data_IF_776916073829
#
_entry.id   IF_776916073829
#
_cell.length_a   1.000
_cell.length_b   1.000
_cell.length_c   1.000
_cell.angle_alpha   90.00
_cell.angle_beta   90.00
_cell.angle_gamma   90.00
#
_symmetry.space_group_name_H-M   'P 1'
#
loop_
_entity.id
_entity.type
_entity.pdbx_description
1 polymer ?
#
# COMPACT_ATOMS: atom_id res chain seq x y z
N UNK A 1 4.09 -4.00 23.59
CA UNK A 1 3.72 -3.03 22.72
C UNK A 1 3.73 -4.10 21.40
N UNK A 2 2.55 -4.15 20.26
CA UNK A 2 2.70 -5.46 19.47
C UNK A 2 2.90 -4.20 18.25
N UNK A 3 4.17 -5.05 17.63
CA UNK A 3 4.49 -3.93 16.61
C UNK A 3 4.01 -4.46 15.26
N UNK A 4 3.79 -3.68 14.07
CA UNK A 4 3.19 -3.99 13.25
C UNK A 4 4.02 -4.10 11.69
N UNK A 5 4.19 -5.44 11.42
CA UNK A 5 4.84 -5.77 10.46
C UNK A 5 4.19 -5.32 9.12
N UNK A 6 5.62 -4.40 8.63
CA UNK A 6 4.90 -4.04 7.16
C UNK A 6 6.29 -4.29 6.13
N UNK A 7 5.55 -4.59 4.90
CA UNK A 7 6.29 -5.39 3.79
C UNK A 7 6.47 -4.35 3.26
N UNK A 8 7.52 -4.06 2.68
CA UNK A 8 7.54 -3.22 1.53
C UNK A 8 8.38 -3.67 0.17
N UNK A 9 8.04 -3.15 -1.14
CA UNK A 9 8.75 -3.32 -2.15
C UNK A 9 8.76 -2.59 -3.29
N UNK A 10 9.90 -2.95 -4.16
CA UNK A 10 10.11 -1.54 -5.45
C UNK A 10 10.38 -2.00 -6.06
N UNK A 11 10.30 -1.55 -7.50
CA UNK A 11 11.58 -1.41 -8.53
C UNK A 11 11.41 -0.30 -8.62
N UNK A 12 13.02 0.03 -9.62
CA UNK A 12 14.17 0.49 -9.71
C UNK A 12 13.28 2.45 -9.85
N UNK A 13 11.71 2.28 -9.96
CA UNK A 13 11.63 3.51 -10.56
C UNK A 13 11.16 4.23 -8.61
N UNK A 14 10.91 3.05 -8.27
CA UNK A 14 10.31 3.71 -6.46
C UNK A 14 11.20 2.96 -5.55
N UNK A 15 12.55 2.97 -5.73
CA UNK A 15 13.91 2.65 -5.53
C UNK A 15 14.12 3.16 -4.18
N UNK A 16 14.27 5.06 -4.91
CA UNK A 16 14.87 5.81 -3.83
C UNK A 16 13.80 5.81 -2.78
N UNK A 17 12.66 5.87 -3.60
CA UNK A 17 11.39 6.36 -2.24
C UNK A 17 11.35 5.02 -1.32
N UNK A 18 11.39 4.03 -1.14
CA UNK A 18 11.55 2.84 -0.61
C UNK A 18 12.55 3.08 0.47
N UNK A 19 13.68 3.17 0.10
CA UNK A 19 14.72 3.05 0.89
C UNK A 19 14.55 4.64 2.44
N UNK A 20 14.17 5.79 1.43
CA UNK A 20 13.67 6.50 2.66
C UNK A 20 12.76 6.03 3.11
N UNK A 21 11.53 5.73 2.92
CA UNK A 21 9.79 4.84 3.96
C UNK A 21 10.28 3.91 4.47
N UNK A 22 11.66 3.08 3.92
CA UNK A 22 12.08 1.90 4.80
C UNK A 22 12.42 2.91 6.15
N UNK A 23 13.25 3.60 6.14
CA UNK A 23 14.00 4.11 7.21
C UNK A 23 12.82 5.47 8.03
N UNK A 24 12.38 5.68 7.30
CA UNK A 24 11.06 6.68 8.13
C UNK A 24 10.31 5.58 8.99
N UNK A 25 9.74 4.53 8.61
CA UNK A 25 9.01 3.38 9.34
C UNK A 25 9.55 2.74 10.49
N UNK A 26 11.10 2.52 10.21
CA UNK A 26 12.05 2.15 11.58
C UNK A 26 12.17 2.27 12.15
N UNK A 27 11.85 4.19 12.19
CA UNK A 27 12.05 4.82 13.21
C UNK A 27 11.08 5.70 14.32
N UNK A 28 9.71 5.28 13.61
CA UNK A 28 8.45 5.08 13.82
C UNK A 28 8.15 3.49 14.73
N UNK A 29 8.77 2.98 14.68
CA UNK A 29 8.96 1.19 15.52
C UNK A 29 8.50 0.31 14.66
N UNK A 30 8.30 0.74 13.41
CA UNK A 30 7.43 -0.58 12.71
C UNK A 30 8.25 -1.41 12.51
N UNK A 31 8.10 -2.54 11.96
CA UNK A 31 9.04 -4.00 11.91
C UNK A 31 8.80 -3.57 10.55
N UNK A 32 9.94 -3.51 9.86
CA UNK A 32 10.19 -3.64 8.13
C UNK A 32 10.89 -4.73 7.61
N UNK A 33 10.28 -5.17 6.43
CA UNK A 33 10.57 -6.53 6.07
C UNK A 33 10.97 -6.16 4.47
N UNK A 34 11.78 -5.73 3.96
CA UNK A 34 12.34 -5.54 2.34
C UNK A 34 12.22 -6.44 1.93
N UNK A 35 11.16 -6.52 0.54
CA UNK A 35 11.37 -7.53 -0.28
C UNK A 35 12.42 -7.44 -1.59
N UNK A 36 13.14 -5.78 -1.44
CA UNK A 36 13.30 -5.29 -2.87
C UNK A 36 13.18 -4.18 -3.55
N UNK A 37 13.75 -4.05 -4.63
CA UNK A 37 14.92 -4.12 -4.99
C UNK A 37 15.76 -3.98 -3.97
N UNK A 38 16.97 -4.25 -3.94
CA UNK A 38 17.94 -4.32 -2.69
C UNK A 38 19.23 -3.49 -3.38
N UNK A 39 19.19 -3.01 -4.97
CA UNK A 39 19.72 -1.95 -5.51
C UNK A 39 19.35 -1.58 -6.61
N UNK A 40 19.71 -0.20 -7.35
CA UNK A 40 19.22 0.18 -8.35
C UNK A 40 19.74 -0.48 -9.66
N UNK A 41 18.99 -1.01 -10.77
CA UNK A 41 19.04 -1.62 -11.92
C UNK A 41 17.60 -1.11 -12.59
N UNK A 42 17.64 -0.04 -13.75
CA UNK A 42 16.91 0.16 -14.65
C UNK A 42 15.68 -0.71 -15.33
N UNK A 43 17.00 -2.16 -15.65
CA UNK A 43 15.54 -3.54 -16.59
C UNK A 43 15.63 -4.13 -15.52
N UNK A 44 14.75 -4.04 -13.86
CA UNK A 44 14.19 -4.85 -12.99
C UNK A 44 12.83 -4.59 -13.96
N UNK A 45 12.09 -5.91 -13.33
CA UNK A 45 10.68 -5.82 -13.47
C UNK A 45 9.95 -5.85 -11.83
N UNK A 46 9.25 -4.90 -11.96
CA UNK A 46 8.27 -4.70 -10.93
C UNK A 46 7.49 -5.81 -10.39
N UNK A 47 7.19 -7.25 -10.91
CA UNK A 47 6.17 -7.85 -10.55
C UNK A 47 7.17 -8.85 -9.29
N UNK A 48 8.55 -8.71 -10.11
CA UNK A 48 9.44 -9.62 -9.21
C UNK A 48 9.63 -9.03 -7.20
N UNK A 49 9.52 -7.94 -7.10
CA UNK A 49 9.66 -7.43 -6.06
C UNK A 49 8.12 -7.29 -4.64
N UNK A 50 6.69 -7.11 -5.88
CA UNK A 50 5.72 -6.73 -5.96
C UNK A 50 5.12 -8.06 -4.73
N UNK A 51 4.66 -9.21 -5.92
CA UNK A 51 4.72 -10.37 -5.18
C UNK A 51 4.70 -11.15 -3.95
N UNK A 52 6.19 -10.85 -3.49
CA UNK A 52 6.71 -11.05 -2.16
C UNK A 52 6.15 -10.74 -0.94
N UNK A 53 5.83 -8.95 -1.37
CA UNK A 53 5.08 -8.43 -0.56
C UNK A 53 3.74 -8.63 -0.40
N UNK A 54 2.73 -8.73 -1.51
CA UNK A 54 1.49 -9.46 -1.51
C UNK A 54 1.10 -10.47 -0.59
N UNK A 55 2.29 -11.91 -0.93
CA UNK A 55 2.01 -12.59 -0.87
C UNK A 55 2.06 -12.84 1.07
N UNK A 56 3.11 -12.16 1.24
CA UNK A 56 3.38 -11.97 2.85
C UNK A 56 1.68 -11.15 3.63
N UNK A 57 1.73 -10.50 2.63
CA UNK A 57 0.09 -9.48 3.28
C UNK A 57 -0.89 -10.33 3.48
N UNK A 58 -0.55 -11.35 2.54
CA UNK A 58 -2.12 -12.92 2.21
C UNK A 58 -1.74 -13.36 3.70
N UNK A 59 -0.43 -13.64 3.67
CA UNK A 59 -0.67 -14.95 4.78
C UNK A 59 -0.34 -14.40 6.38
N UNK A 60 0.11 -13.29 6.48
CA UNK A 60 -0.28 -12.58 7.92
C UNK A 60 -1.21 -11.18 7.76
N UNK A 61 -2.57 -11.47 8.38
CA UNK A 61 -3.84 -10.81 8.33
C UNK A 61 -3.29 -9.12 9.02
N UNK A 62 -2.36 -9.49 10.08
CA UNK A 62 -2.28 -8.88 11.08
C UNK A 62 -0.83 -7.19 10.40
N UNK A 63 -0.62 -8.30 9.07
CA UNK A 63 0.48 -7.33 8.35
C UNK A 63 0.14 -6.30 7.50
N UNK A 64 0.67 -5.51 6.67
CA UNK A 64 0.43 -4.57 6.06
C UNK A 64 1.30 -4.50 4.90
N UNK A 65 1.11 -4.24 3.45
CA UNK A 65 2.26 -3.91 2.68
C UNK A 65 1.98 -2.57 1.59
N UNK A 66 3.72 -2.13 1.43
CA UNK A 66 3.59 -0.34 0.84
C UNK A 66 4.51 -1.24 -0.74
N UNK A 67 3.87 -0.77 -1.89
CA UNK A 67 4.39 -1.17 -2.87
C UNK A 67 5.14 0.42 -3.84
N UNK A 68 6.03 0.74 -4.28
CA UNK A 68 6.41 1.72 -4.78
C UNK A 68 6.96 1.37 -6.60
N UNK A 69 5.97 1.94 -7.43
CA UNK A 69 6.85 2.25 -8.59
C UNK A 69 7.08 2.94 -9.24
N UNK A 70 6.95 3.61 -10.56
CA UNK A 70 7.05 4.97 -11.04
C UNK A 70 5.32 5.52 -11.07
N UNK A 71 4.47 4.91 -11.46
CA UNK A 71 2.91 5.41 -11.19
C UNK A 71 1.87 4.74 -10.06
N UNK A 72 2.66 3.47 -9.89
CA UNK A 72 1.96 2.85 -8.81
C UNK A 72 0.74 1.78 -9.23
N UNK A 73 0.70 1.96 -10.71
CA UNK A 73 -0.48 1.29 -11.30
C UNK A 73 -0.54 -0.25 -11.85
N UNK A 74 0.84 -0.64 -12.09
CA UNK A 74 1.65 -2.21 -12.40
C UNK A 74 1.51 -2.51 -10.69
N UNK A 75 2.35 -1.96 -9.99
CA UNK A 75 2.47 -2.56 -8.52
C UNK A 75 0.93 -2.71 -7.81
N UNK A 76 -0.29 -2.34 -8.06
CA UNK A 76 -1.44 -2.35 -7.46
C UNK A 76 -2.19 -3.21 -8.36
N UNK A 77 -1.70 -3.40 -9.62
CA UNK A 77 -2.30 -5.00 -10.57
C UNK A 77 -2.06 -6.06 -10.07
N UNK A 78 -0.24 -5.95 -9.93
CA UNK A 78 0.68 -7.33 -9.27
C UNK A 78 0.26 -7.71 -7.98
N UNK A 79 -0.17 -6.52 -7.11
CA UNK A 79 -0.61 -7.04 -5.54
C UNK A 79 -1.87 -7.80 -5.58
N UNK A 80 -3.10 -6.96 -6.24
CA UNK A 80 -4.78 -7.65 -6.27
C UNK A 80 -4.62 -8.72 -7.20
N UNK A 81 -3.85 -9.40 -7.52
CA UNK A 81 -3.42 -10.67 -8.12
C UNK A 81 -3.26 -11.83 -7.01
N UNK A 82 -2.87 -11.19 -5.95
CA UNK A 82 -3.06 -12.70 -5.18
C UNK A 82 -4.12 -11.98 -4.15
N UNK A 83 -5.04 -13.33 -4.06
CA UNK A 83 -6.37 -13.64 -2.95
C UNK A 83 -5.95 -13.42 -1.53
N UNK A 84 -6.68 -12.48 -1.04
CA UNK A 84 -6.89 -11.70 0.21
C UNK A 84 -6.32 -10.36 0.00
N UNK A 85 -5.62 -9.65 -0.71
CA UNK A 85 -4.47 -8.60 -1.24
C UNK A 85 -6.08 -7.51 -1.49
N UNK A 86 -5.78 -6.34 -0.96
CA UNK A 86 -6.89 -5.12 -1.40
C UNK A 86 -5.71 -4.38 -1.77
N UNK A 87 -5.34 -3.70 -2.49
CA UNK A 87 -4.28 -3.31 -2.77
C UNK A 87 -5.07 -1.53 -3.44
N UNK A 88 -4.61 -0.09 -3.13
CA UNK A 88 -4.84 0.69 -3.70
C UNK A 88 -4.12 1.91 -3.89
N UNK A 89 -4.03 2.24 -5.04
CA UNK A 89 -2.93 3.40 -5.89
C UNK A 89 -3.32 4.76 -4.93
N UNK A 90 -2.24 5.58 -4.34
CA UNK A 90 -2.46 6.71 -3.85
C UNK A 90 -1.45 7.88 -4.99
N UNK A 91 -1.27 8.41 -5.11
CA UNK A 91 -0.60 9.89 -6.11
C UNK A 91 -1.35 11.41 -6.30
N UNK A 92 -1.82 11.00 -4.57
CA UNK A 92 -2.15 12.14 -4.42
C UNK A 92 -3.59 12.86 -4.28
N UNK A 93 -4.32 13.63 -3.54
CA UNK A 93 -5.43 13.47 -2.89
C UNK A 93 -6.19 14.81 -4.15
N UNK A 94 -7.59 14.26 -4.21
CA UNK A 94 -8.17 14.88 -5.28
C UNK A 94 -9.34 15.75 -4.11
N UNK A 95 -10.20 16.52 -4.91
CA UNK A 95 -11.40 17.01 -4.41
C UNK A 95 -12.69 16.34 -4.93
N UNK A 96 -13.90 16.27 -3.88
CA UNK A 96 -14.64 16.04 -5.08
C UNK A 96 -15.26 16.39 -5.84
N UNK A 97 -16.03 16.50 -6.91
CA UNK A 97 -16.27 17.09 -8.26
C UNK A 97 -17.25 17.78 -8.01
N UNK A 98 -18.70 17.39 -7.30
CA UNK A 98 -19.76 17.66 -6.66
C UNK A 98 -19.68 18.83 -5.75
N UNK A 99 -18.66 19.44 -4.78
CA UNK A 99 -18.04 20.09 -3.61
C UNK A 99 -18.20 19.08 -2.04
N UNK A 100 -19.07 18.61 -2.54
CA UNK A 100 -19.25 17.75 -1.04
C UNK A 100 -18.39 17.13 0.18
N UNK A 101 -18.03 17.64 0.97
CA UNK A 101 -17.26 16.94 1.92
C UNK A 101 -17.25 15.26 2.47
N UNK A 102 -16.07 14.84 1.86
CA UNK A 102 -15.92 13.22 2.38
C UNK A 102 -14.61 13.49 2.95
N UNK A 103 -14.77 11.90 3.78
CA UNK A 103 -12.96 12.03 4.17
C UNK A 103 -12.22 11.78 2.89
N UNK A 104 -10.43 11.77 2.85
CA UNK A 104 -9.41 12.08 2.11
C UNK A 104 -9.27 10.34 1.52
N UNK A 105 -9.20 10.44 0.27
CA UNK A 105 -9.15 9.03 -0.43
C UNK A 105 -8.60 7.92 0.37
N UNK A 106 -7.10 8.20 0.75
CA UNK A 106 -6.92 7.60 1.93
C UNK A 106 -7.22 6.80 3.25
N UNK A 107 -7.89 7.87 3.27
CA UNK A 107 -8.41 7.30 4.48
C UNK A 107 -9.74 6.24 4.51
N UNK A 108 -10.65 6.68 3.12
CA UNK A 108 -11.88 5.90 2.55
C UNK A 108 -11.15 4.53 2.14
N UNK A 109 -9.93 4.28 1.84
CA UNK A 109 -9.64 3.18 1.43
C UNK A 109 -9.49 2.50 2.88
N UNK A 110 -8.70 2.74 3.67
CA UNK A 110 -8.81 1.85 5.15
C UNK A 110 -10.13 1.77 5.50
N UNK A 111 -11.03 2.62 5.63
CA UNK A 111 -12.12 2.74 6.40
C UNK A 111 -13.31 2.03 6.08
N UNK A 112 -13.88 1.67 4.53
CA UNK A 112 -14.69 1.08 3.70
C UNK A 112 -13.99 -0.18 3.31
N UNK A 113 -12.94 -0.15 2.86
CA UNK A 113 -12.09 -1.13 2.05
C UNK A 113 -11.23 -2.36 2.64
N UNK A 114 -10.80 -1.57 3.88
CA UNK A 114 -10.12 -2.35 4.62
C UNK A 114 -8.11 -2.72 3.60
N UNK A 115 -8.44 -1.42 2.90
CA UNK A 115 -6.89 -1.64 2.35
C UNK A 115 -5.57 -2.32 2.68
N UNK A 116 -5.33 -3.20 2.22
CA UNK A 116 -3.86 -3.78 2.71
C UNK A 116 -2.94 -3.62 2.02
N UNK A 117 -2.60 -2.93 0.86
CA UNK A 117 -1.69 -2.75 0.90
C UNK A 117 -1.70 -1.30 -0.11
N UNK A 118 -0.78 -0.60 0.13
CA UNK A 118 -0.84 0.63 -0.56
C UNK A 118 0.31 0.78 -1.38
N UNK A 119 0.02 1.01 -3.03
CA UNK A 119 0.55 1.81 -3.58
C UNK A 119 1.10 3.11 -3.86
N UNK A 120 2.31 3.32 -4.29
CA UNK A 120 2.55 4.47 -4.23
C UNK A 120 2.85 5.31 -5.29
N UNK A 121 2.88 5.98 -6.37
CA UNK A 121 3.78 6.55 -8.19
C UNK A 121 5.18 7.61 -7.38
N UNK A 122 5.83 6.94 -7.51
CA UNK A 122 7.30 7.93 -6.80
C UNK A 122 7.61 9.07 -7.66
N UNK A 123 7.17 9.12 -9.02
CA UNK A 123 7.40 10.02 -10.14
C UNK A 123 6.23 11.31 -9.53
N UNK A 124 4.94 11.14 -9.02
CA UNK A 124 3.65 11.92 -8.58
C UNK A 124 4.28 12.41 -7.41
N UNK A 125 4.88 11.87 -6.08
CA UNK A 125 4.32 12.32 -5.21
C UNK A 125 6.03 12.70 -4.95
N UNK A 126 6.03 13.71 -3.79
CA UNK A 126 7.15 14.24 -2.76
C UNK A 126 7.61 13.56 -1.71
N UNK A 127 8.39 13.03 -1.17
CA UNK A 127 8.99 12.20 -0.07
C UNK A 127 7.51 12.86 1.16
N UNK A 128 7.54 14.05 1.43
CA UNK A 128 6.86 14.59 1.98
C UNK A 128 5.06 14.15 2.43
N UNK A 129 4.33 14.64 1.05
CA UNK A 129 3.62 14.18 0.65
C UNK A 129 3.59 12.13 0.89
N UNK A 130 4.27 11.27 0.45
CA UNK A 130 4.69 9.91 0.55
C UNK A 130 4.53 9.63 1.97
N UNK A 131 5.13 10.31 2.59
CA UNK A 131 5.43 9.92 4.13
C UNK A 131 3.65 10.42 4.83
N UNK A 132 3.16 11.70 4.90
CA UNK A 132 2.00 11.99 5.14
C UNK A 132 1.36 11.42 4.88
N UNK A 133 0.78 10.79 3.39
CA UNK A 133 0.01 9.56 2.92
C UNK A 133 0.29 7.97 4.09
N UNK A 134 1.48 7.63 3.90
CA UNK A 134 1.55 6.37 4.69
C UNK A 134 1.32 6.63 6.28
N UNK A 135 1.62 7.49 6.85
CA UNK A 135 1.44 7.93 7.90
C UNK A 135 -0.06 7.76 8.40
N UNK A 136 -0.94 8.19 7.65
CA UNK A 136 -2.71 8.49 8.05
C UNK A 136 -3.18 6.80 7.37
N UNK A 137 -2.15 6.25 6.74
CA UNK A 137 -2.97 5.06 5.82
C UNK A 137 -2.84 4.11 7.12
N UNK A 138 -2.04 4.11 7.33
CA UNK A 138 -1.30 2.88 9.18
C UNK A 138 -2.30 3.61 10.07
N UNK A 139 -2.71 4.76 10.56
CA UNK A 139 -3.41 5.32 11.73
C UNK A 139 -4.40 4.86 11.61
N UNK A 140 -5.12 5.05 10.59
CA UNK A 140 -6.73 4.50 10.42
C UNK A 140 -6.76 3.01 10.45
N UNK A 141 -8.19 3.13 11.10
CA UNK A 141 -8.61 1.73 11.06
C UNK A 141 -9.88 0.96 10.01
N UNK A 142 -10.28 0.31 9.92
CA UNK A 142 -10.91 -0.41 9.31
C UNK A 142 -12.83 0.13 10.37
N UNK A 143 -13.29 0.51 9.50
CA UNK A 143 -14.88 0.85 10.25
C UNK A 143 -15.43 -0.31 11.18
N UNK A 144 -15.48 -1.81 10.32
CA UNK A 144 -16.17 -2.40 10.55
C UNK A 144 -17.21 -2.58 10.36
N UNK A 145 -17.87 -1.82 9.55
CA UNK A 145 -19.32 -1.57 9.10
C UNK A 145 -19.95 -2.37 8.06
N UNK A 146 -21.06 -3.09 8.71
CA UNK A 146 -21.21 -4.60 8.11
C UNK A 146 -21.47 -4.66 6.63
N UNK A 147 -21.96 -3.21 6.10
CA UNK A 147 -22.08 -2.95 4.57
C UNK A 147 -20.93 -3.05 4.09
N UNK A 148 -19.23 -3.01 4.46
CA UNK A 148 -18.06 -2.60 3.60
C UNK A 148 -17.68 -4.28 4.54
N UNK A 149 -18.02 -4.87 5.11
CA UNK A 149 -17.65 -6.56 5.39
C UNK A 149 -18.66 -6.97 4.36
N UNK A 150 -19.33 -6.59 4.18
CA UNK A 150 -20.57 -7.73 3.06
C UNK A 150 -19.66 -7.92 2.02
N UNK A 151 -19.30 -6.44 1.54
CA UNK A 151 -18.43 -5.75 -0.12
C UNK A 151 -17.28 -7.02 0.13
N UNK A 152 -16.40 -6.25 0.90
CA UNK A 152 -14.82 -6.93 0.96
C UNK A 152 -15.03 -8.71 0.73
N UNK A 153 -15.86 -8.95 1.59
CA UNK A 153 -16.12 -10.43 1.67
C UNK A 153 -16.54 -11.05 0.08
N UNK A 154 -17.68 -10.49 -0.65
CA UNK A 154 -17.57 -10.65 -1.85
C UNK A 154 -16.20 -10.47 -2.93
N UNK A 155 -15.16 -9.91 -2.63
CA UNK A 155 -14.12 -9.34 -3.26
C UNK A 155 -13.56 -10.86 -2.80
N UNK A 156 -13.11 -10.78 -1.64
CA UNK A 156 -12.21 -12.41 -1.57
C UNK A 156 -12.61 -13.51 -1.80
N UNK A 157 -14.21 -13.77 -2.06
CA UNK A 157 -14.79 -15.05 -2.64
C UNK A 157 -14.30 -15.23 -3.82
N UNK A 158 -13.86 -13.52 -4.52
CA UNK A 158 -13.47 -14.03 -6.44
C UNK A 158 -11.79 -14.62 -6.02
N UNK A 159 -11.52 -16.03 -6.52
CA UNK A 159 -10.47 -16.55 -6.29
C UNK A 159 -10.14 -16.56 -7.77
N UNK A 160 -8.30 -16.46 -7.73
CA UNK A 160 -7.49 -16.97 -8.58
C UNK A 160 -6.48 -18.26 -7.61
#
# INVERSE_FOLDING_TARGET
>A
MDTTTIHIGADHAGYELKEILKLFLERKGYNVIDHGADEYDEDDDYPDFIFPVAQNVALDTDSKGIVLGGSGQGEAIAANRVKGVRAVVFNGQYQPIDGREVPEEIVTARQHNDANVLSLGARFLSEEEAKEAVDLWLETGFSGEERHLRRIKKLDQMGF
#
